data_IF_524522969611
#
_entry.id   IF_524522969611
#
_cell.length_a   1.000
_cell.length_b   1.000
_cell.length_c   1.000
_cell.angle_alpha   90.00
_cell.angle_beta   90.00
_cell.angle_gamma   90.00
#
_symmetry.space_group_name_H-M   'P 1'
#
loop_
_entity.id
_entity.type
_entity.pdbx_description
1 polymer ?
#
# COMPACT_ATOMS: atom_id res chain seq x y z
N UNK A 1 49.31 28.67 -34.31
CA UNK A 1 48.79 28.67 -33.12
C UNK A 1 47.25 28.93 -32.92
N UNK A 2 46.46 28.25 -32.49
CA UNK A 2 44.63 29.09 -32.25
C UNK A 2 43.41 27.87 -32.76
N UNK A 3 43.65 26.67 -32.76
CA UNK A 3 42.47 25.67 -32.97
C UNK A 3 42.11 25.25 -31.38
N UNK A 4 42.66 25.44 -30.45
CA UNK A 4 42.87 24.60 -29.12
C UNK A 4 41.86 24.96 -28.03
N UNK A 5 41.12 26.41 -27.97
CA UNK A 5 40.25 27.11 -27.18
C UNK A 5 38.46 27.16 -27.60
N UNK A 6 38.06 26.15 -28.52
CA UNK A 6 36.86 25.75 -28.32
C UNK A 6 36.01 24.62 -27.86
N UNK A 7 36.92 23.51 -27.38
CA UNK A 7 36.58 22.32 -27.23
C UNK A 7 35.85 22.04 -25.27
N UNK A 8 36.68 23.19 -24.76
CA UNK A 8 36.29 23.11 -23.27
C UNK A 8 35.38 24.18 -23.12
N UNK A 9 34.39 25.06 -23.93
CA UNK A 9 33.22 25.91 -23.36
C UNK A 9 31.90 24.29 -23.57
N UNK A 10 32.09 23.57 -24.56
CA UNK A 10 31.13 22.72 -24.50
C UNK A 10 30.93 21.58 -23.53
N UNK A 11 31.42 21.79 -22.88
CA UNK A 11 31.62 20.29 -21.62
C UNK A 11 31.35 21.04 -20.41
N UNK A 12 31.25 22.43 -20.46
CA UNK A 12 30.38 22.95 -19.52
C UNK A 12 29.15 23.38 -19.43
N UNK A 13 28.57 23.46 -19.97
CA UNK A 13 27.34 23.32 -20.46
C UNK A 13 26.59 22.19 -20.41
N UNK A 14 26.93 20.93 -20.92
CA UNK A 14 26.35 19.36 -20.91
C UNK A 14 26.66 19.01 -19.24
N UNK A 15 27.61 19.34 -18.50
CA UNK A 15 27.25 19.39 -16.62
C UNK A 15 26.30 19.83 -16.06
N UNK A 16 25.98 21.15 -16.79
CA UNK A 16 24.98 22.13 -16.16
C UNK A 16 23.61 21.48 -16.65
N UNK A 17 23.61 21.11 -17.68
CA UNK A 17 22.24 20.26 -17.83
C UNK A 17 21.29 19.04 -17.06
N UNK A 18 22.48 18.46 -16.63
CA UNK A 18 22.44 17.55 -15.59
C UNK A 18 22.09 17.29 -14.70
N UNK A 19 22.45 18.68 -13.68
CA UNK A 19 22.47 19.15 -12.56
C UNK A 19 21.25 19.88 -12.35
N UNK A 20 20.61 20.54 -13.58
CA UNK A 20 19.29 21.14 -13.55
C UNK A 20 18.00 20.00 -13.52
N UNK A 21 18.60 18.88 -14.40
CA UNK A 21 17.50 17.98 -14.43
C UNK A 21 17.32 16.99 -13.04
N UNK A 22 17.76 17.17 -12.13
CA UNK A 22 17.89 16.66 -10.96
C UNK A 22 16.62 16.95 -9.95
N UNK A 23 17.13 18.51 -10.13
CA UNK A 23 16.24 19.37 -9.27
C UNK A 23 14.49 19.32 -9.61
N UNK A 24 14.24 19.10 -10.55
CA UNK A 24 12.79 18.27 -11.06
C UNK A 24 11.88 17.30 -10.32
N UNK A 25 12.92 15.88 -10.25
CA UNK A 25 12.44 14.61 -9.80
C UNK A 25 12.38 14.67 -8.87
N UNK A 26 10.63 14.30 -7.89
CA UNK A 26 10.55 14.28 -6.91
C UNK A 26 11.08 12.88 -5.65
N UNK A 27 11.29 13.13 -4.71
CA UNK A 27 11.81 11.78 -4.20
C UNK A 27 10.14 11.25 -3.78
N UNK A 28 10.11 10.03 -3.38
CA UNK A 28 8.98 9.64 -3.39
C UNK A 28 8.98 8.48 -1.70
N UNK A 29 7.99 8.49 -1.24
CA UNK A 29 7.96 7.92 0.08
C UNK A 29 6.61 7.26 -0.14
N UNK A 30 5.92 6.17 -0.45
CA UNK A 30 4.76 5.54 -0.50
C UNK A 30 4.59 4.55 1.10
N UNK A 31 3.53 5.20 1.53
CA UNK A 31 3.39 4.31 3.09
C UNK A 31 2.63 3.63 3.03
N UNK A 32 2.50 2.29 3.64
CA UNK A 32 1.29 1.34 3.59
C UNK A 32 1.01 0.55 4.96
N UNK A 33 -0.24 1.29 5.84
CA UNK A 33 -0.46 0.72 6.91
C UNK A 33 -1.09 -0.87 7.24
N UNK A 34 -0.86 -1.88 7.99
CA UNK A 34 -1.19 -3.10 7.38
C UNK A 34 -2.62 -3.49 8.49
N UNK A 35 -3.52 -3.94 7.58
CA UNK A 35 -5.01 -3.93 8.65
C UNK A 35 -5.24 -2.51 9.17
N UNK A 36 -5.11 -1.32 8.01
CA UNK A 36 -5.54 -0.10 8.51
C UNK A 36 -6.83 0.16 7.50
N UNK A 37 -8.24 0.44 8.02
CA UNK A 37 -9.29 0.65 7.19
C UNK A 37 -9.22 2.11 7.37
N UNK A 38 -10.42 2.51 5.95
CA UNK A 38 -10.74 4.02 6.06
C UNK A 38 -11.15 4.48 7.15
N UNK A 39 -12.13 3.84 7.74
CA UNK A 39 -12.12 4.40 9.23
C UNK A 39 -11.72 4.34 10.42
N UNK A 40 -10.21 3.99 10.52
CA UNK A 40 -9.05 4.28 11.62
C UNK A 40 -8.15 5.60 11.44
N UNK A 41 -9.01 6.31 10.24
CA UNK A 41 -7.98 7.72 10.63
C UNK A 41 -8.98 8.79 11.03
N UNK A 42 -8.75 9.86 11.94
CA UNK A 42 -9.62 11.13 12.08
C UNK A 42 -10.34 11.67 11.14
N UNK A 43 -8.88 12.38 10.21
CA UNK A 43 -9.48 12.83 8.76
C UNK A 43 -10.45 12.45 7.85
N UNK A 44 -11.00 11.14 8.45
CA UNK A 44 -11.88 10.23 7.41
C UNK A 44 -13.39 9.78 8.51
N UNK A 45 -12.87 10.25 10.08
CA UNK A 45 -14.12 10.70 10.76
C UNK A 45 -14.32 9.62 12.00
N UNK A 46 -13.03 8.61 12.18
CA UNK A 46 -12.71 8.13 13.33
C UNK A 46 -12.73 8.48 14.38
N UNK A 47 -13.79 8.03 15.78
CA UNK A 47 -14.22 9.00 17.05
C UNK A 47 -13.36 8.73 17.84
N UNK A 48 -12.57 7.43 18.01
CA UNK A 48 -11.62 6.86 18.49
C UNK A 48 -10.23 6.73 18.54
N UNK A 49 -9.55 6.67 17.04
CA UNK A 49 -8.17 7.35 16.84
C UNK A 49 -7.91 8.33 16.17
N UNK A 50 -7.01 8.98 17.51
CA UNK A 50 -6.09 10.72 17.07
C UNK A 50 -4.99 10.33 16.14
N UNK A 51 -5.32 11.08 14.56
CA UNK A 51 -3.96 10.85 14.21
C UNK A 51 -3.05 12.05 13.37
N UNK A 52 -2.57 13.13 14.11
CA UNK A 52 -2.51 14.33 14.21
C UNK A 52 -1.47 14.35 13.10
N UNK A 53 -0.28 14.09 12.90
CA UNK A 53 0.44 14.09 11.69
C UNK A 53 0.09 13.75 10.49
N UNK A 54 -1.20 12.36 10.34
CA UNK A 54 -2.04 11.99 9.63
C UNK A 54 -2.78 13.54 8.78
N UNK A 55 -3.33 13.82 9.85
CA UNK A 55 -4.46 14.90 9.50
C UNK A 55 -3.59 16.06 8.77
N UNK A 56 -2.59 16.23 9.51
CA UNK A 56 -1.42 17.47 8.59
C UNK A 56 -1.80 16.95 7.45
N UNK A 57 -0.55 16.01 7.16
CA UNK A 57 -0.64 15.33 5.40
C UNK A 57 -1.74 15.98 4.86
N UNK A 58 -3.27 15.25 4.87
CA UNK A 58 -4.39 15.44 5.04
C UNK A 58 -4.76 17.52 4.34
N UNK A 59 -4.78 17.98 4.83
CA UNK A 59 -4.55 19.51 5.15
C UNK A 59 -3.70 20.02 4.07
N UNK A 60 -2.53 19.87 4.17
CA UNK A 60 -1.46 20.16 3.48
C UNK A 60 -1.44 19.42 2.20
N UNK A 61 -2.70 18.49 1.57
CA UNK A 61 -2.23 17.43 0.62
C UNK A 61 -3.90 17.46 -0.23
N UNK A 62 -4.26 15.95 -0.60
CA UNK A 62 -5.13 15.22 -1.48
C UNK A 62 -5.69 14.52 -0.43
N UNK A 63 -6.95 14.13 -0.03
CA UNK A 63 -7.31 13.12 0.87
C UNK A 63 -8.57 12.58 -0.29
N UNK A 64 -8.24 11.19 -0.71
CA UNK A 64 -9.24 10.51 -1.58
C UNK A 64 -10.33 9.65 -0.54
N UNK A 65 -11.18 9.59 -0.73
CA UNK A 65 -12.71 8.91 -0.25
C UNK A 65 -13.16 7.98 -1.11
N UNK A 66 -12.70 7.67 -2.00
CA UNK A 66 -12.65 6.09 -2.37
C UNK A 66 -11.89 5.32 -3.56
N UNK A 67 -10.56 5.07 -2.37
CA UNK A 67 -9.53 4.24 -2.85
C UNK A 67 -9.62 2.60 -2.26
N UNK A 68 -9.34 1.84 -2.89
CA UNK A 68 -10.20 0.58 -2.57
C UNK A 68 -8.42 -0.58 -3.12
N UNK A 69 -8.09 -1.23 -1.93
CA UNK A 69 -7.45 -2.23 -2.05
C UNK A 69 -8.04 -3.77 -2.11
N UNK A 70 -7.30 -5.01 -2.29
CA UNK A 70 -8.11 -6.41 -2.16
C UNK A 70 -7.67 -6.52 -1.01
N UNK A 71 -8.89 -7.54 -0.60
CA UNK A 71 -9.38 -7.50 1.46
C UNK A 71 -8.20 -7.94 1.77
N UNK A 72 -6.90 -8.32 1.74
CA UNK A 72 -5.81 -9.09 2.61
C UNK A 72 -4.24 -8.64 1.92
N UNK A 73 -3.70 -8.67 2.44
CA UNK A 73 -2.13 -8.17 2.51
C UNK A 73 -1.40 -8.92 1.37
N UNK A 74 -1.21 -10.06 0.77
CA UNK A 74 -0.42 -10.47 -0.28
C UNK A 74 -1.25 -10.09 -2.24
N UNK A 75 -2.56 -10.10 -2.00
CA UNK A 75 -2.71 -9.60 -3.49
C UNK A 75 -2.88 -8.28 -3.48
N UNK A 76 -3.12 -7.41 -2.22
CA UNK A 76 -2.69 -5.46 -2.26
C UNK A 76 -1.11 -5.53 -2.36
N UNK A 77 -0.70 -6.26 -2.16
CA UNK A 77 1.30 -6.09 -1.99
C UNK A 77 1.78 -6.46 -3.35
N UNK A 78 0.84 -7.34 -3.91
CA UNK A 78 1.41 -7.26 -5.34
C UNK A 78 0.61 -6.73 -6.59
N UNK A 79 -0.55 -5.95 -6.15
CA UNK A 79 -1.32 -5.48 -7.24
C UNK A 79 -1.04 -3.90 -7.09
N UNK A 80 -0.26 -3.52 -5.84
CA UNK A 80 0.26 -1.58 -5.65
C UNK A 80 1.53 -1.84 -6.67
N UNK A 81 2.58 -3.14 -6.51
CA UNK A 81 3.53 -3.43 -6.83
C UNK A 81 3.56 -3.04 -8.22
N UNK A 82 2.87 -3.94 -8.86
CA UNK A 82 2.94 -4.22 -9.98
C UNK A 82 2.05 -3.43 -10.95
N UNK A 83 1.26 -2.63 -10.82
CA UNK A 83 0.12 -2.15 -11.37
C UNK A 83 -0.88 -2.73 -12.05
N UNK A 84 -1.93 -4.30 -11.94
CA UNK A 84 -1.86 -5.23 -12.28
C UNK A 84 -3.13 -6.00 -11.75
N UNK A 85 -4.16 -5.99 -12.47
CA UNK A 85 -5.38 -6.90 -11.62
C UNK A 85 -4.71 -8.04 -11.20
N UNK A 86 -5.26 -8.59 -10.02
CA UNK A 86 -4.79 -9.53 -9.75
C UNK A 86 -4.99 -11.27 -10.07
N UNK A 87 -6.28 -11.06 -11.08
CA UNK A 87 -6.34 -11.80 -12.10
C UNK A 87 -5.33 -12.59 -12.83
N UNK A 88 -4.73 -11.58 -13.29
CA UNK A 88 -2.99 -11.83 -14.51
C UNK A 88 -2.11 -12.16 -13.70
N UNK A 89 -1.69 -12.23 -12.33
CA UNK A 89 -0.72 -12.55 -12.01
C UNK A 89 -0.62 -13.08 -10.78
N UNK A 90 -1.83 -13.28 -10.00
CA UNK A 90 -1.68 -13.88 -8.28
C UNK A 90 -1.75 -15.25 -8.86
N UNK A 91 -0.86 -15.94 -8.30
CA UNK A 91 -0.08 -17.59 -8.46
C UNK A 91 -0.67 -17.93 -7.11
N UNK A 92 -0.20 -17.67 -5.73
CA UNK A 92 0.09 -18.33 -4.51
C UNK A 92 0.11 -16.94 -3.58
N UNK A 93 -0.56 -17.58 -1.84
CA UNK A 93 -0.68 -16.74 -0.58
C UNK A 93 1.17 -16.51 -0.41
N UNK A 94 1.50 -15.34 -0.19
CA UNK A 94 3.02 -15.01 0.43
C UNK A 94 4.39 -15.02 -0.41
N UNK A 95 3.63 -15.00 -1.97
CA UNK A 95 4.40 -14.78 -2.77
C UNK A 95 4.29 -14.02 -4.23
N UNK A 96 5.08 -13.26 -4.26
CA UNK A 96 5.16 -12.53 -6.00
C UNK A 96 5.64 -13.54 -6.97
N UNK A 97 5.18 -13.69 -8.02
CA UNK A 97 5.40 -14.35 -9.00
C UNK A 97 6.92 -13.57 -9.43
N UNK A 98 8.12 -14.21 -9.68
CA UNK A 98 9.26 -13.45 -9.92
C UNK A 98 9.83 -13.04 -11.25
N UNK A 99 8.67 -13.26 -12.33
CA UNK A 99 8.39 -12.85 -13.81
C UNK A 99 7.96 -11.63 -13.60
N UNK A 100 7.75 -11.13 -12.55
CA UNK A 100 6.48 -9.60 -12.69
C UNK A 100 7.56 -8.42 -12.43
N UNK A 101 7.16 -7.32 -13.10
CA UNK A 101 8.05 -5.89 -12.76
C UNK A 101 6.92 -5.10 -12.22
N UNK A 102 7.92 -4.59 -11.07
CA UNK A 102 7.51 -3.53 -9.98
C UNK A 102 7.79 -2.18 -10.30
N UNK A 103 7.15 -1.31 -9.67
CA UNK A 103 7.27 0.42 -9.62
C UNK A 103 8.98 0.49 -9.13
N UNK A 104 9.04 -0.31 -8.32
CA UNK A 104 10.79 -0.54 -7.79
C UNK A 104 12.12 -0.29 -9.31
N UNK A 105 11.22 -1.76 -9.77
CA UNK A 105 12.38 -2.02 -11.10
C UNK A 105 12.25 -1.03 -12.22
N UNK A 106 11.23 0.14 -12.32
CA UNK A 106 11.06 0.61 -13.11
C UNK A 106 11.65 2.33 -12.72
N UNK A 107 11.18 2.74 -11.12
CA UNK A 107 12.22 3.85 -10.45
C UNK A 107 13.99 3.45 -10.78
N UNK A 108 14.02 2.42 -10.13
CA UNK A 108 15.78 2.37 -9.93
C UNK A 108 16.16 2.34 -11.79
N UNK A 109 15.63 1.90 -12.57
CA UNK A 109 16.12 2.27 -14.10
C UNK A 109 15.90 3.76 -14.27
N UNK A 110 15.41 4.47 -13.91
CA UNK A 110 15.09 6.39 -14.13
C UNK A 110 16.15 6.55 -13.00
N UNK A 111 17.02 5.72 -12.32
CA UNK A 111 18.04 6.27 -11.22
C UNK A 111 18.11 6.37 -10.10
N UNK A 112 16.47 6.01 -9.71
CA UNK A 112 16.28 6.66 -8.06
C UNK A 112 17.22 5.27 -7.10
N UNK A 113 17.42 6.05 -5.93
CA UNK A 113 17.60 5.05 -5.30
C UNK A 113 16.32 4.06 -4.75
N UNK A 114 16.44 3.22 -4.31
CA UNK A 114 15.51 2.42 -3.89
C UNK A 114 15.69 1.41 -2.37
N UNK A 115 14.20 1.84 -1.63
CA UNK A 115 14.49 1.31 -0.56
C UNK A 115 13.03 0.33 0.13
N UNK A 116 12.89 -0.92 1.10
CA UNK A 116 11.72 -1.08 1.62
C UNK A 116 12.01 -1.13 2.89
N UNK A 117 10.78 -0.92 3.59
CA UNK A 117 11.37 -1.53 4.93
C UNK A 117 9.82 -1.86 5.71
N UNK A 118 9.86 -2.60 6.72
CA UNK A 118 8.37 -3.14 7.44
C UNK A 118 8.08 -4.80 6.92
N UNK A 119 7.07 -5.04 6.37
CA UNK A 119 6.19 -6.31 6.45
C UNK A 119 6.69 -6.72 4.55
N UNK A 120 7.23 -8.08 4.71
CA UNK A 120 7.49 -8.56 3.32
C UNK A 120 6.16 -9.16 2.10
N UNK A 121 6.40 -10.17 2.83
CA UNK A 121 5.29 -11.63 2.47
C UNK A 121 5.20 -11.62 0.84
N UNK A 122 6.39 -11.72 0.30
CA UNK A 122 6.58 -11.98 -1.15
C UNK A 122 7.30 -12.62 -1.98
N UNK A 123 7.55 -13.66 -1.14
CA UNK A 123 8.58 -14.79 -1.47
C UNK A 123 9.73 -15.14 -0.45
N UNK A 124 10.29 -15.55 -0.28
CA UNK A 124 11.64 -16.10 1.04
C UNK A 124 12.50 -16.46 0.30
N UNK A 125 13.03 -15.81 -0.81
CA UNK A 125 14.72 -16.36 -1.44
C UNK A 125 15.25 -15.05 -0.69
N UNK A 126 16.73 -14.95 -0.09
CA UNK A 126 17.24 -14.33 0.39
C UNK A 126 17.64 -12.75 -0.17
N UNK A 127 17.56 -12.84 -1.66
CA UNK A 127 17.56 -11.88 -2.37
C UNK A 127 15.95 -11.33 -3.05
N UNK A 128 15.31 -11.64 -2.23
CA UNK A 128 13.67 -10.92 -3.05
C UNK A 128 13.37 -10.03 -3.39
N UNK A 129 13.86 -8.92 -2.01
CA UNK A 129 13.91 -7.57 -2.64
C UNK A 129 14.47 -6.63 -3.93
N UNK A 130 15.95 -7.17 -3.58
CA UNK A 130 16.62 -7.12 -4.72
C UNK A 130 16.13 -7.30 -6.01
N UNK A 131 16.32 -8.76 -5.76
CA UNK A 131 15.17 -9.14 -7.21
C UNK A 131 14.05 -8.11 -7.57
N UNK A 132 13.13 -7.46 -6.83
CA UNK A 132 12.27 -6.98 -7.54
C UNK A 132 12.29 -5.33 -7.25
N UNK A 133 13.68 -4.58 -7.39
CA UNK A 133 14.23 -3.45 -7.94
C UNK A 133 14.74 -2.67 -6.35
N UNK A 134 14.43 -3.19 -5.29
CA UNK A 134 14.71 -2.25 -4.19
C UNK A 134 16.61 -2.80 -3.89
N UNK A 135 17.15 -1.71 -3.83
CA UNK A 135 18.53 -1.16 -3.54
C UNK A 135 18.64 -2.09 -1.80
N UNK A 136 18.38 -1.37 -0.81
CA UNK A 136 18.15 -1.51 0.49
C UNK A 136 17.00 -1.98 1.07
N UNK A 137 16.91 -2.77 2.22
CA UNK A 137 15.62 -3.58 2.46
C UNK A 137 15.63 -3.97 4.25
N UNK A 138 15.02 -3.14 4.87
CA UNK A 138 15.00 -4.13 6.69
C UNK A 138 13.38 -4.77 6.27
N UNK A 139 13.66 -5.56 6.56
CA UNK A 139 12.00 -6.74 6.37
C UNK A 139 11.98 -7.60 7.61
N UNK A 140 10.46 -7.53 8.07
CA UNK A 140 9.88 -8.59 8.90
C UNK A 140 9.16 -9.69 7.92
N UNK A 141 9.57 -11.14 8.13
CA UNK A 141 8.97 -11.97 7.25
C UNK A 141 9.19 -12.00 6.17
N UNK A 142 10.43 -12.10 6.18
CA UNK A 142 11.36 -12.00 4.60
C UNK A 142 11.50 -13.75 4.49
N UNK A 143 13.08 -14.02 5.23
CA UNK A 143 13.61 -15.78 4.67
C UNK A 143 13.19 -16.41 6.28
N UNK A 144 12.17 -15.73 6.98
CA UNK A 144 11.78 -16.85 8.35
C UNK A 144 10.36 -16.43 8.21
N UNK A 145 9.94 -16.97 9.37
CA UNK A 145 8.11 -16.73 9.89
C UNK A 145 8.33 -15.50 10.96
N UNK A 146 8.96 -14.96 11.25
CA UNK A 146 8.89 -13.60 12.09
C UNK A 146 8.56 -14.27 13.57
N UNK A 147 8.61 -15.49 13.99
CA UNK A 147 8.32 -16.16 14.83
C UNK A 147 9.80 -17.09 15.48
N UNK A 148 9.60 -17.15 17.23
CA UNK A 148 10.46 -17.97 17.63
C UNK A 148 9.28 -19.53 18.49
N UNK A 149 10.54 -20.29 18.52
CA UNK A 149 9.28 -20.90 19.70
C UNK A 149 10.55 -21.18 20.91
N UNK A 150 9.55 -20.56 21.95
CA UNK A 150 10.75 -20.50 23.65
C UNK A 150 9.24 -21.63 24.47
N UNK A 151 10.17 -21.79 25.04
CA UNK A 151 9.35 -23.39 25.94
C UNK A 151 7.87 -23.93 26.01
N UNK A 152 8.15 -24.62 24.31
CA UNK A 152 6.86 -24.89 23.72
C UNK A 152 5.73 -24.11 23.10
N UNK A 153 5.79 -22.62 23.17
CA UNK A 153 4.79 -21.51 22.97
C UNK A 153 5.73 -20.77 21.61
N UNK A 154 4.76 -20.78 20.50
CA UNK A 154 5.61 -20.17 19.22
C UNK A 154 4.87 -18.33 19.74
N UNK A 155 6.13 -17.64 19.47
CA UNK A 155 6.31 -16.61 19.94
C UNK A 155 6.09 -15.65 18.57
N UNK A 156 5.29 -14.63 18.13
CA UNK A 156 5.12 -13.68 17.27
C UNK A 156 6.09 -12.64 17.43
N UNK A 157 7.07 -12.38 16.79
CA UNK A 157 8.27 -11.03 17.08
C UNK A 157 8.29 -10.13 16.32
N UNK A 158 7.55 -9.69 15.57
CA UNK A 158 7.52 -8.44 14.47
C UNK A 158 6.92 -7.36 15.66
N UNK A 159 6.73 -7.16 16.79
CA UNK A 159 6.47 -6.01 17.40
C UNK A 159 8.01 -5.16 18.76
N UNK A 160 7.48 -6.16 20.01
CA UNK A 160 8.79 -5.65 20.98
C UNK A 160 9.74 -6.85 20.69
N UNK A 161 10.90 -6.98 20.96
CA UNK A 161 11.79 -7.72 20.60
C UNK A 161 11.76 -8.23 19.33
N UNK A 162 11.60 -7.37 17.81
CA UNK A 162 11.49 -8.09 17.07
C UNK A 162 12.59 -9.13 16.00
N UNK A 163 12.14 -10.06 15.33
CA UNK A 163 13.09 -10.52 14.05
C UNK A 163 12.80 -9.87 13.13
N UNK A 164 14.14 -9.38 12.63
CA UNK A 164 14.18 -8.64 11.10
C UNK A 164 15.33 -9.14 10.50
N UNK A 165 15.27 -8.54 9.50
CA UNK A 165 16.48 -9.06 7.97
C UNK A 165 16.60 -7.71 7.20
N UNK A 166 18.33 -7.78 7.71
CA UNK A 166 18.65 -6.44 6.57
C UNK A 166 19.14 -7.10 5.60
N UNK A 167 18.66 -6.85 3.88
CA UNK A 167 19.30 -7.39 3.02
C UNK A 167 19.15 -8.49 3.38
N UNK A 168 17.96 -9.49 3.59
CA UNK A 168 18.46 -10.59 3.64
C UNK A 168 19.06 -11.34 4.68
N UNK A 169 19.53 -10.41 5.04
CA UNK A 169 20.30 -10.56 6.73
C UNK A 169 19.78 -10.99 7.57
N UNK A 170 19.54 -11.47 8.39
CA UNK A 170 18.77 -11.91 9.99
C UNK A 170 19.83 -11.25 10.75
N UNK A 171 18.81 -10.43 11.66
CA UNK A 171 19.02 -9.98 12.93
C UNK A 171 18.22 -9.70 14.18
N UNK A 172 18.16 -10.60 14.86
CA UNK A 172 17.10 -10.80 16.21
C UNK A 172 17.56 -9.36 17.24
N UNK A 173 16.46 -8.81 18.07
CA UNK A 173 16.40 -8.05 18.86
C UNK A 173 16.07 -8.59 20.35
N UNK A 174 16.57 -8.35 21.37
CA UNK A 174 16.20 -9.08 22.78
C UNK A 174 16.52 -7.91 23.70
N UNK A 175 16.08 -6.14 23.74
CA UNK A 175 16.96 -5.34 24.42
C UNK A 175 16.08 -4.25 24.71
N UNK A 176 14.39 -4.83 24.36
CA UNK A 176 13.25 -3.82 24.17
C UNK A 176 13.33 -3.09 23.28
N UNK A 177 13.82 -3.55 22.31
CA UNK A 177 13.60 -2.68 20.50
C UNK A 177 12.03 -3.20 20.19
N UNK A 178 11.61 -2.19 19.50
CA UNK A 178 9.95 -1.94 18.42
C UNK A 178 10.37 -2.15 17.03
N UNK A 179 9.79 -3.36 16.51
CA UNK A 179 10.07 -3.92 15.18
C UNK A 179 9.59 -2.58 14.07
N UNK A 180 8.46 -1.97 14.28
CA UNK A 180 8.29 -0.60 13.56
C UNK A 180 8.79 1.00 13.71
N UNK A 181 9.66 0.73 15.18
CA UNK A 181 10.48 1.50 15.43
C UNK A 181 11.63 1.93 14.75
N UNK A 182 12.54 0.40 14.66
CA UNK A 182 13.26 -0.11 13.74
C UNK A 182 14.03 0.08 12.40
N UNK A 183 12.23 -0.03 11.60
CA UNK A 183 11.59 -0.33 10.35
C UNK A 183 11.85 1.55 10.28
N UNK A 184 11.24 2.61 10.76
CA UNK A 184 11.01 3.84 11.05
C UNK A 184 12.53 4.71 10.58
N UNK A 185 13.44 4.02 11.53
CA UNK A 185 14.69 4.40 11.80
C UNK A 185 15.53 4.54 10.59
N UNK A 186 15.14 2.89 10.27
CA UNK A 186 16.36 2.67 8.31
C UNK A 186 15.46 3.40 7.67
N UNK A 187 14.37 3.78 7.85
CA UNK A 187 13.83 4.94 6.76
C UNK A 187 14.63 6.30 6.50
N UNK A 188 14.19 6.51 7.87
CA UNK A 188 15.31 7.84 8.49
C UNK A 188 16.55 7.82 7.59
N UNK A 189 17.40 6.89 8.32
CA UNK A 189 18.88 6.69 7.69
C UNK A 189 19.08 6.86 6.24
N UNK A 190 18.11 6.29 5.16
CA UNK A 190 17.76 5.87 4.22
C UNK A 190 17.56 7.71 3.54
N UNK A 191 16.91 8.14 3.79
CA UNK A 191 16.82 9.29 3.66
C UNK A 191 17.90 10.40 3.59
N UNK A 192 18.23 10.49 4.51
CA UNK A 192 19.52 11.45 5.42
C UNK A 192 20.53 10.87 3.98
N UNK A 193 20.91 9.52 3.37
CA UNK A 193 21.95 9.13 2.79
C UNK A 193 22.04 9.85 1.46
N UNK A 194 20.66 9.67 1.18
CA UNK A 194 20.00 9.65 0.01
C UNK A 194 19.53 11.10 -0.51
N UNK A 195 19.74 12.31 0.25
CA UNK A 195 19.29 13.27 0.07
C UNK A 195 19.96 14.06 -0.97
N UNK A 196 20.99 13.97 -1.86
CA UNK A 196 21.49 14.15 -2.82
C UNK A 196 21.18 13.84 -4.29
N UNK A 197 20.20 12.82 -4.07
CA UNK A 197 19.62 11.52 -5.57
C UNK A 197 18.37 11.80 -5.18
N UNK A 198 17.44 11.90 -6.18
CA UNK A 198 16.04 10.68 -6.19
C UNK A 198 16.06 9.69 -5.26
N UNK A 199 14.97 9.66 -4.56
CA UNK A 199 14.70 8.20 -3.91
C UNK A 199 13.47 7.83 -3.83
N UNK A 200 13.05 6.46 -3.64
CA UNK A 200 12.14 5.98 -3.17
C UNK A 200 11.98 4.92 -1.96
N UNK A 201 11.34 5.02 -1.14
CA UNK A 201 10.38 4.15 -0.53
C UNK A 201 9.50 3.59 -0.22
N UNK A 202 9.58 2.54 -0.31
CA UNK A 202 8.08 1.93 0.19
C UNK A 202 8.09 1.31 1.49
N UNK A 203 7.24 1.58 2.29
CA UNK A 203 7.22 1.44 3.63
C UNK A 203 5.86 0.66 3.99
N UNK A 204 5.49 -0.43 3.87
CA UNK A 204 4.79 -1.39 4.07
C UNK A 204 4.84 -1.71 5.32
N UNK A 205 4.08 -1.12 6.27
CA UNK A 205 4.21 -0.93 7.59
C UNK A 205 3.71 -2.38 8.39
N UNK A 206 4.31 -2.85 9.65
CA UNK A 206 4.22 -3.73 10.72
C UNK A 206 2.92 -3.63 11.09
N UNK A 207 2.79 -1.98 11.35
CA UNK A 207 1.14 -1.89 11.80
C UNK A 207 0.69 -1.45 10.96
N UNK A 208 -0.94 -1.93 11.61
CA UNK A 208 -1.45 -2.03 12.90
C UNK A 208 -1.91 -3.45 13.07
N UNK A 209 -0.72 -4.28 11.82
CA UNK A 209 -2.19 -5.80 12.20
C UNK A 209 -1.95 -6.51 13.48
N UNK A 210 -2.67 -7.49 13.65
CA UNK A 210 -2.82 -8.01 14.71
C UNK A 210 -1.68 -8.97 14.72
N UNK A 211 -0.75 -9.74 16.21
CA UNK A 211 -1.70 -9.68 17.75
C UNK A 211 -1.60 -7.88 17.60
N UNK A 212 -2.83 -7.51 18.61
CA UNK A 212 -3.12 -6.34 18.97
C UNK A 212 -1.98 -6.28 20.34
N UNK A 213 -1.19 -5.57 20.64
CA UNK A 213 -0.24 -5.68 21.64
C UNK A 213 0.57 -4.21 22.13
N UNK A 214 0.43 -4.14 23.01
CA UNK A 214 1.14 -2.94 23.30
C UNK A 214 2.53 -2.25 22.43
N UNK A 215 2.26 -1.17 22.76
CA UNK A 215 3.28 -0.48 22.08
C UNK A 215 4.23 0.28 22.81
N UNK A 216 5.30 0.75 22.42
CA UNK A 216 5.94 1.79 23.48
C UNK A 216 5.72 2.86 24.56
N UNK A 217 3.95 3.49 23.69
CA UNK A 217 3.48 4.45 24.55
C UNK A 217 2.32 3.53 25.09
N UNK A 218 2.45 2.66 25.15
CA UNK A 218 0.89 1.97 25.83
C UNK A 218 1.59 2.41 27.76
N UNK A 219 0.33 2.00 28.07
CA UNK A 219 0.62 2.06 29.48
C UNK A 219 1.25 0.90 30.05
N UNK A 220 1.02 -0.41 29.26
CA UNK A 220 1.36 -2.01 29.58
C UNK A 220 2.26 -1.99 28.48
N UNK A 221 3.39 -0.96 28.10
CA UNK A 221 4.49 -1.52 27.80
C UNK A 221 5.69 -2.33 28.61
N UNK A 222 5.85 -3.62 27.89
CA UNK A 222 7.10 -4.17 28.76
C UNK A 222 8.34 -4.46 27.65
N UNK A 223 8.90 -3.60 27.55
CA UNK A 223 10.35 -3.68 26.75
C UNK A 223 11.22 -5.84 26.78
N UNK A 224 11.06 -6.46 28.19
CA UNK A 224 11.02 -8.28 28.56
C UNK A 224 10.29 -9.25 27.79
N UNK A 225 9.29 -8.11 27.19
CA UNK A 225 8.00 -9.13 26.72
C UNK A 225 9.09 -9.94 25.57
N UNK A 226 8.96 -11.01 25.27
CA UNK A 226 9.57 -11.54 23.33
C UNK A 226 9.16 -11.43 22.38
N UNK A 227 7.78 -11.13 22.96
CA UNK A 227 6.70 -11.41 21.56
C UNK A 227 4.93 -11.79 21.93
N UNK A 228 4.56 -11.64 21.17
CA UNK A 228 3.11 -12.22 21.16
C UNK A 228 2.99 -13.51 21.66
N UNK A 229 2.46 -14.41 22.28
CA UNK A 229 1.82 -15.84 22.37
C UNK A 229 0.38 -16.21 21.82
N UNK A 230 -0.37 -15.72 21.78
CA UNK A 230 -1.36 -15.71 21.18
C UNK A 230 -1.24 -14.63 19.06
N UNK A 231 -2.18 -15.24 18.44
CA UNK A 231 -2.04 -14.92 17.23
C UNK A 231 -3.12 -13.73 17.28
N UNK A 232 -3.81 -13.05 18.37
CA UNK A 232 -4.75 -11.77 18.61
C UNK A 232 -4.55 -10.83 19.51
N UNK A 233 -3.44 -11.60 20.25
CA UNK A 233 -2.52 -10.68 21.19
C UNK A 233 -3.14 -11.42 22.85
N UNK A 234 -2.08 -10.91 23.79
CA UNK A 234 -2.21 -11.71 25.16
C UNK A 234 -2.87 -11.00 25.85
N UNK A 235 -3.49 -9.61 26.06
CA UNK A 235 -3.75 -8.70 26.75
C UNK A 235 -5.04 -8.61 26.78
N UNK A 236 -6.16 -9.17 26.00
CA UNK A 236 -7.33 -9.47 25.99
C UNK A 236 -8.04 -7.97 25.91
N UNK A 237 -7.39 -6.49 25.35
CA UNK A 237 -8.24 -5.16 24.68
C UNK A 237 -7.62 -4.97 23.57
N UNK A 238 -8.56 -5.31 22.62
CA UNK A 238 -8.10 -5.41 21.35
C UNK A 238 -8.11 -3.88 20.68
N UNK A 239 -9.01 -3.08 21.11
CA UNK A 239 -9.63 -2.16 20.91
C UNK A 239 -8.57 -1.14 21.12
N UNK A 240 -8.05 -0.92 22.43
CA UNK A 240 -7.23 -0.08 23.26
C UNK A 240 -5.79 -0.44 22.39
N UNK A 241 -5.03 -1.61 21.74
CA UNK A 241 -4.03 -1.76 21.67
C UNK A 241 -4.16 -1.47 20.16
N UNK A 242 -5.49 -1.57 19.42
CA UNK A 242 -5.27 -1.25 17.92
C UNK A 242 -5.51 0.50 18.19
N UNK A 243 -6.29 1.01 19.23
CA UNK A 243 -5.75 2.52 19.24
C UNK A 243 -4.66 3.27 19.16
N UNK A 244 -3.26 2.40 20.24
CA UNK A 244 -2.57 3.03 20.84
C UNK A 244 -1.62 2.38 19.04
N UNK A 245 -1.91 1.40 18.53
CA UNK A 245 -0.69 1.04 17.31
C UNK A 245 -1.00 2.34 16.26
N UNK A 246 -2.22 2.38 16.12
CA UNK A 246 -2.75 3.34 15.27
C UNK A 246 -2.34 4.82 15.94
N UNK A 247 -2.72 5.16 16.85
CA UNK A 247 -1.58 6.56 17.32
C UNK A 247 0.11 6.46 17.07
N UNK A 248 0.50 5.36 17.52
CA UNK A 248 1.98 4.73 17.21
C UNK A 248 3.02 5.13 15.71
N UNK A 249 1.20 4.69 14.73
CA UNK A 249 1.95 4.16 13.51
C UNK A 249 1.63 5.73 12.86
N UNK A 250 0.85 6.84 13.60
CA UNK A 250 0.53 8.45 13.24
C UNK A 250 2.35 8.88 13.74
N UNK A 251 3.07 8.56 14.99
CA UNK A 251 3.92 8.75 14.95
C UNK A 251 5.08 8.68 13.91
N UNK A 252 4.95 7.70 13.88
CA UNK A 252 6.39 7.19 12.58
C UNK A 252 5.99 7.75 11.55
N UNK A 253 4.92 8.62 10.85
CA UNK A 253 4.71 9.07 9.91
C UNK A 253 5.35 10.54 10.50
N UNK A 254 4.64 11.15 11.50
CA UNK A 254 5.12 12.64 12.14
C UNK A 254 7.00 12.40 12.08
N UNK A 255 7.77 11.49 12.67
CA UNK A 255 9.00 10.77 12.59
C UNK A 255 9.54 11.06 10.87
N UNK A 256 9.03 10.45 10.25
CA UNK A 256 9.60 10.49 8.76
C UNK A 256 9.52 11.84 7.99
N UNK A 257 8.39 12.57 8.33
CA UNK A 257 8.46 14.33 8.05
C UNK A 257 9.13 15.14 8.78
N UNK A 258 9.84 15.32 9.92
CA UNK A 258 11.05 15.51 10.75
C UNK A 258 12.33 15.37 9.99
N UNK A 259 12.29 14.46 9.29
CA UNK A 259 13.07 13.72 8.21
C UNK A 259 13.75 14.15 7.53
N UNK A 260 12.44 14.48 6.79
CA UNK A 260 12.35 15.40 5.58
C UNK A 260 13.00 16.75 5.31
N UNK A 261 12.50 16.95 6.92
CA UNK A 261 12.75 18.87 7.00
C UNK A 261 14.09 18.80 7.62
N UNK A 262 14.22 17.99 7.84
CA UNK A 262 15.75 17.89 8.26
C UNK A 262 16.70 17.81 7.36
N UNK A 263 16.43 16.84 6.66
CA UNK A 263 17.33 16.28 5.33
C UNK A 263 17.42 17.48 4.24
N UNK A 264 16.60 18.48 4.46
CA UNK A 264 16.40 19.32 3.28
C UNK A 264 15.17 19.25 2.33
N UNK A 265 14.64 18.26 2.19
CA UNK A 265 13.90 17.58 1.14
C UNK A 265 12.32 17.26 1.24
N UNK A 266 12.07 18.28 1.96
CA UNK A 266 10.46 17.56 2.53
C UNK A 266 9.62 18.73 1.03
N UNK A 267 10.18 19.56 0.85
CA UNK A 267 9.63 20.69 -0.30
C UNK A 267 9.24 19.79 -1.33
N UNK A 268 10.60 18.78 -1.89
CA UNK A 268 10.06 17.88 -3.30
C UNK A 268 10.06 16.56 -2.67
N UNK A 269 9.06 16.17 -2.16
CA UNK A 269 8.86 15.13 -1.58
C UNK A 269 7.63 14.59 -1.59
N UNK A 270 7.05 13.47 -2.40
CA UNK A 270 5.69 12.89 -2.27
C UNK A 270 5.39 12.48 -1.08
N UNK A 271 4.52 12.03 -0.27
CA UNK A 271 4.15 11.23 0.28
C UNK A 271 2.76 10.34 0.43
N UNK A 272 2.74 9.45 -0.34
CA UNK A 272 1.75 8.92 -0.30
C UNK A 272 1.06 7.83 1.08
N UNK A 273 0.26 8.19 1.79
CA UNK A 273 -0.42 7.08 2.33
C UNK A 273 -1.75 6.44 2.38
N UNK A 274 -1.38 4.94 2.47
CA UNK A 274 -2.64 4.18 2.78
C UNK A 274 -2.79 2.76 3.46
N UNK A 275 -4.06 2.29 3.35
CA UNK A 275 -4.13 0.76 4.41
C UNK A 275 -3.82 -0.30 3.10
N UNK A 276 -3.33 -1.04 3.73
CA UNK A 276 -3.56 -2.47 2.59
C UNK A 276 -4.51 -3.18 2.69
N UNK A 277 -5.66 -3.19 3.36
CA UNK A 277 -7.27 -3.74 3.59
C UNK A 277 -7.26 -3.03 4.76
N UNK A 278 -9.08 -3.37 4.72
CA UNK A 278 -9.69 -3.41 5.97
C UNK A 278 -9.11 -3.92 7.39
N UNK A 279 -9.79 -2.97 8.24
CA UNK A 279 -9.35 -3.12 9.88
C UNK A 279 -10.08 -4.74 10.18
N UNK A 280 -8.79 -5.32 10.99
CA UNK A 280 -9.60 -6.74 11.47
C UNK A 280 -10.73 -6.78 12.39
N UNK A 281 -11.24 -8.11 12.36
CA UNK A 281 -12.70 -8.18 12.71
C UNK A 281 -12.67 -7.68 14.15
N UNK A 282 -12.12 -8.53 15.11
CA UNK A 282 -12.90 -8.09 16.79
C UNK A 282 -12.51 -6.18 16.59
N UNK A 283 -12.01 -5.16 15.63
CA UNK A 283 -11.67 -4.03 15.88
C UNK A 283 -13.06 -3.25 15.41
N UNK A 284 -13.68 -2.41 16.65
CA UNK A 284 -15.03 -1.80 16.10
C UNK A 284 -14.81 -0.05 16.46
N UNK A 285 -14.90 0.50 15.65
CA UNK A 285 -14.34 1.83 15.02
C UNK A 285 -15.96 2.85 15.10
N UNK A 286 -15.85 3.46 16.31
CA UNK A 286 -17.00 4.45 16.21
C UNK A 286 -16.78 5.49 15.09
N UNK A 287 -18.01 6.09 14.03
CA UNK A 287 -17.39 6.58 12.80
C UNK A 287 -18.35 7.66 12.71
N UNK A 288 -18.75 8.74 12.76
CA UNK A 288 -19.46 9.99 12.47
C UNK A 288 -21.10 9.10 12.93
N UNK A 289 -21.30 8.97 14.10
CA UNK A 289 -22.49 8.39 15.05
C UNK A 289 -22.86 7.31 14.69
N UNK A 290 -22.05 6.29 13.83
CA UNK A 290 -22.53 4.65 13.84
C UNK A 290 -21.11 4.02 14.18
N UNK A 291 -21.17 2.58 14.13
CA UNK A 291 -20.13 1.47 14.08
C UNK A 291 -19.44 0.98 13.29
N UNK A 292 -18.73 0.78 13.12
CA UNK A 292 -17.96 0.04 11.88
C UNK A 292 -16.89 -1.21 12.46
N UNK A 293 -17.26 -2.32 11.86
CA UNK A 293 -16.91 -3.30 12.42
C UNK A 293 -15.85 -3.64 10.90
N UNK A 294 -14.82 -4.08 11.60
CA UNK A 294 -13.41 -4.60 11.15
C UNK A 294 -13.75 -5.42 9.59
N UNK A 295 -13.54 -5.31 8.53
CA UNK A 295 -14.03 -6.18 7.46
C UNK A 295 -12.91 -7.32 6.71
N UNK A 296 -11.66 -7.48 7.79
CA UNK A 296 -10.55 -7.83 6.65
C UNK A 296 -10.63 -8.97 6.14
N UNK A 297 -10.32 -9.45 5.01
CA UNK A 297 -10.45 -10.66 3.82
C UNK A 297 -12.41 -11.15 3.65
N UNK A 298 -12.62 -9.65 3.59
CA UNK A 298 -14.01 -9.71 3.18
C UNK A 298 -14.45 -8.91 1.89
N UNK A 299 -14.75 -9.19 0.61
CA UNK A 299 -14.98 -8.43 -0.52
C UNK A 299 -16.39 -7.60 -0.26
N UNK A 300 -16.21 -6.63 0.97
CA UNK A 300 -16.97 -5.63 1.38
C UNK A 300 -16.41 -4.09 1.80
N UNK A 301 -17.06 -2.98 1.70
CA UNK A 301 -16.77 -1.76 1.70
C UNK A 301 -15.71 -1.47 2.97
N UNK A 302 -15.63 -2.34 3.84
CA UNK A 302 -15.06 -2.72 5.60
C UNK A 302 -14.05 -3.87 4.97
N UNK A 303 -13.97 -4.36 4.06
CA UNK A 303 -12.95 -5.26 4.17
C UNK A 303 -12.15 -4.53 2.97
N UNK A 304 -12.09 -3.57 1.89
CA UNK A 304 -11.60 -2.94 0.36
C UNK A 304 -11.39 -1.94 0.83
N UNK A 305 -12.51 -1.06 1.49
CA UNK A 305 -12.45 0.39 1.41
C UNK A 305 -11.16 0.68 2.27
N UNK A 306 -9.98 1.47 1.95
CA UNK A 306 -8.77 2.05 2.22
C UNK A 306 -8.72 3.40 2.51
N UNK A 307 -8.27 4.27 3.47
CA UNK A 307 -7.35 5.75 3.27
C UNK A 307 -6.70 5.58 2.66
N UNK A 308 -6.65 6.78 1.47
CA UNK A 308 -5.33 7.63 0.90
C UNK A 308 -5.33 8.95 1.30
N UNK A 309 -4.37 9.39 1.45
CA UNK A 309 -3.52 10.44 1.66
C UNK A 309 -2.45 10.93 0.34
N UNK A 310 -2.34 12.36 -0.39
CA UNK A 310 -1.49 12.31 -1.15
C UNK A 310 -0.79 13.79 -0.53
N UNK A 311 0.65 13.80 -0.18
CA UNK A 311 1.02 14.96 0.19
C UNK A 311 2.04 15.43 -0.66
N UNK A 312 2.33 16.57 -1.57
CA UNK A 312 3.42 17.02 -2.31
C UNK A 312 3.38 18.64 -2.12
N UNK A 313 4.18 19.26 -1.49
CA UNK A 313 4.01 20.78 -1.20
C UNK A 313 4.56 21.52 -3.02
N UNK A 314 5.64 21.29 -3.10
CA UNK A 314 6.25 21.58 -4.33
C UNK A 314 5.11 21.49 -5.66
N UNK A 315 4.14 20.43 -5.54
CA UNK A 315 3.32 19.51 -6.90
C UNK A 315 2.13 19.95 -6.24
N UNK A 316 1.44 20.50 -5.09
CA UNK A 316 0.36 20.37 -4.91
C UNK A 316 -0.29 21.89 -5.15
N UNK A 317 -0.75 22.59 -5.25
CA UNK A 317 -0.85 23.74 -5.47
C UNK A 317 -1.91 24.47 -4.82
N UNK A 318 -2.94 23.66 -4.59
CA UNK A 318 -4.11 23.79 -4.01
C UNK A 318 -4.69 22.46 -2.60
N UNK A 319 -3.87 22.49 -1.81
CA UNK A 319 -3.75 21.86 -0.53
C UNK A 319 -5.27 21.72 0.00
N UNK A 320 -5.85 21.01 0.59
CA UNK A 320 -6.67 21.16 1.71
C UNK A 320 -7.90 20.42 0.94
N UNK A 321 -7.66 19.66 -0.07
CA UNK A 321 -8.39 18.99 -1.24
C UNK A 321 -9.02 17.92 -0.66
N UNK A 322 -10.27 17.71 -0.70
CA UNK A 322 -11.01 16.18 -1.01
C UNK A 322 -11.26 16.02 -2.15
N UNK A 323 -10.82 14.61 -2.18
CA UNK A 323 -11.65 14.06 -3.82
C UNK A 323 -12.21 12.83 -3.31
N UNK A 324 -13.48 12.44 -4.71
CA UNK A 324 -14.01 11.45 -4.74
C UNK A 324 -13.84 10.59 -5.87
N UNK A 325 -12.57 11.09 -6.70
CA UNK A 325 -11.96 10.12 -7.83
C UNK A 325 -12.36 8.18 -7.28
N UNK A 326 -12.60 7.50 -7.70
CA UNK A 326 -12.27 6.30 -7.44
C UNK A 326 -10.65 6.06 -8.14
N UNK A 327 -9.86 5.10 -7.24
CA UNK A 327 -8.75 5.02 -7.27
C UNK A 327 -8.44 3.52 -6.39
N UNK A 328 -7.64 2.80 -7.15
CA UNK A 328 -7.13 1.97 -6.35
C UNK A 328 -5.81 1.26 -7.31
N UNK A 329 -5.42 0.16 -6.14
CA UNK A 329 -3.82 -0.20 -5.89
C UNK A 329 -3.37 -0.59 -7.74
N UNK A 330 -3.55 -0.93 -8.51
CA UNK A 330 -3.64 -1.05 -10.05
C UNK A 330 -2.95 0.72 -10.45
N UNK A 331 -3.39 1.80 -10.11
CA UNK A 331 -3.07 3.05 -10.42
C UNK A 331 -1.70 3.33 -9.61
N UNK A 332 -1.05 2.78 -9.11
CA UNK A 332 0.27 3.15 -8.39
C UNK A 332 1.44 3.38 -9.24
N UNK A 333 1.37 1.83 -9.87
CA UNK A 333 2.84 2.13 -11.00
C UNK A 333 2.81 3.24 -11.94
N UNK A 334 1.46 3.01 -12.69
CA UNK A 334 1.57 4.07 -13.56
C UNK A 334 1.47 5.90 -12.70
N UNK A 335 1.09 6.34 -11.95
CA UNK A 335 1.63 7.37 -11.22
C UNK A 335 2.58 7.62 -10.76
N UNK A 336 3.27 6.45 -10.33
CA UNK A 336 4.55 6.53 -9.71
C UNK A 336 5.45 7.12 -11.36
N UNK A 337 5.14 6.06 -12.20
CA UNK A 337 5.83 6.33 -13.65
C UNK A 337 5.92 8.06 -13.72
N UNK A 338 4.87 8.36 -13.54
CA UNK A 338 4.46 9.52 -14.44
C UNK A 338 4.92 10.68 -13.50
N UNK A 339 5.09 10.49 -12.27
CA UNK A 339 5.66 11.68 -11.31
C UNK A 339 6.93 11.63 -11.14
N UNK A 340 7.82 10.67 -11.29
CA UNK A 340 8.83 10.00 -11.67
C UNK A 340 10.15 10.23 -13.28
N UNK A 341 8.92 10.00 -14.34
CA UNK A 341 9.39 10.14 -15.44
C UNK A 341 9.85 9.06 -16.04
N UNK A 342 10.06 7.88 -14.77
CA UNK A 342 9.66 6.47 -15.70
C UNK A 342 9.40 5.87 -16.27
N UNK A 343 9.90 5.12 -17.36
CA UNK A 343 9.14 4.83 -18.92
C UNK A 343 7.48 3.64 -17.68
N UNK A 344 6.47 3.15 -18.32
CA UNK A 344 6.10 1.72 -18.36
C UNK A 344 6.88 0.58 -18.68
N UNK A 345 6.53 -0.42 -18.32
CA UNK A 345 6.69 -1.26 -18.96
C UNK A 345 6.06 -1.81 -19.74
N UNK A 346 6.98 -2.01 -21.27
CA UNK A 346 6.45 -2.33 -22.03
C UNK A 346 4.97 -3.05 -22.14
N UNK A 347 4.80 -4.50 -21.84
CA UNK A 347 3.71 -5.15 -21.50
C UNK A 347 2.70 -4.75 -20.32
N UNK A 348 3.22 -3.39 -20.05
CA UNK A 348 1.99 -3.19 -19.15
C UNK A 348 0.38 -3.42 -19.48
N UNK A 349 -0.82 -4.43 -18.67
CA UNK A 349 -2.07 -4.29 -19.06
C UNK A 349 -2.47 -3.41 -19.36
N UNK A 350 -2.37 -2.41 -18.63
CA UNK A 350 -2.84 -0.56 -18.51
C UNK A 350 -4.46 -0.79 -17.45
N UNK A 351 -4.27 -1.72 -16.68
CA UNK A 351 -4.65 -1.77 -15.70
C UNK A 351 -5.55 -0.78 -15.00
N UNK A 352 -4.15 -0.06 -14.51
CA UNK A 352 -4.35 1.29 -13.94
C UNK A 352 -4.14 2.75 -14.83
N UNK A 353 -4.85 3.48 -13.94
CA UNK A 353 -4.62 5.11 -14.52
C UNK A 353 -4.03 5.84 -13.27
N UNK A 354 -3.13 6.66 -13.90
CA UNK A 354 -2.45 7.86 -12.93
C UNK A 354 -3.28 8.34 -12.48
N UNK A 355 -3.13 8.82 -11.20
CA UNK A 355 -3.77 9.55 -10.06
C UNK A 355 -3.18 11.45 -9.87
N UNK A 356 -2.36 11.28 -11.05
CA UNK A 356 -1.66 12.44 -10.98
C UNK A 356 -2.36 14.07 -11.68
N UNK A 357 -3.48 13.83 -12.44
CA UNK A 357 -4.64 14.41 -12.68
C UNK A 357 -5.29 15.07 -11.44
N UNK A 358 -5.69 13.91 -10.79
CA UNK A 358 -6.57 14.37 -9.36
C UNK A 358 -5.94 15.10 -9.01
N UNK A 359 -4.44 14.70 -8.35
CA UNK A 359 -3.72 15.43 -7.60
C UNK A 359 -3.69 16.69 -7.71
N UNK A 360 -3.24 16.95 -9.11
CA UNK A 360 -3.18 18.61 -10.03
C UNK A 360 -4.02 19.19 -9.46
N UNK A 361 -5.56 18.62 -9.77
CA UNK A 361 -6.88 19.18 -9.75
C UNK A 361 -7.15 19.79 -11.26
N UNK A 362 -7.00 18.22 -11.96
CA UNK A 362 -7.42 18.37 -13.64
C UNK A 362 -7.94 17.35 -14.03
N UNK A 363 -8.80 17.30 -12.95
CA UNK A 363 -9.73 15.45 -12.39
C UNK A 363 -10.33 14.75 -14.20
N UNK A 364 -10.70 16.19 -15.09
CA UNK A 364 -11.49 15.72 -16.42
C UNK A 364 -10.11 14.81 -17.65
N UNK A 365 -8.53 15.33 -16.87
CA UNK A 365 -7.74 14.15 -17.92
C UNK A 365 -8.42 12.96 -17.58
N UNK A 366 -8.48 11.91 -16.31
CA UNK A 366 -8.86 11.19 -15.81
C UNK A 366 -9.92 10.50 -16.30
N UNK A 367 -10.36 9.65 -16.25
CA UNK A 367 -11.53 8.77 -16.67
C UNK A 367 -11.29 7.23 -16.07
N UNK A 368 -12.23 6.80 -15.16
CA UNK A 368 -12.10 5.83 -13.74
C UNK A 368 -13.35 5.43 -13.86
N UNK A 369 -13.86 4.74 -14.94
CA UNK A 369 -15.66 4.46 -14.08
C UNK A 369 -15.73 3.43 -13.38
N UNK A 370 -14.68 2.24 -13.03
CA UNK A 370 -15.29 1.17 -12.70
C UNK A 370 -13.65 1.07 -12.31
N UNK A 371 -13.38 0.05 -10.93
CA UNK A 371 -12.40 -0.99 -10.58
C UNK A 371 -12.47 -2.14 -10.66
N UNK A 372 -11.46 -3.31 -10.80
CA UNK A 372 -11.76 -4.76 -10.25
C UNK A 372 -11.12 -5.08 -9.18
N UNK A 373 -11.53 -6.06 -8.92
CA UNK A 373 -10.97 -7.12 -6.74
C UNK A 373 -11.22 -8.59 -7.62
N UNK A 374 -9.87 -9.21 -7.66
CA UNK A 374 -9.85 -11.06 -7.67
C UNK A 374 -9.16 -11.19 -6.62
N UNK A 375 -10.08 -12.12 -5.70
CA UNK A 375 -9.66 -12.87 -4.46
C UNK A 375 -10.15 -14.09 -4.43
N UNK A 376 -9.56 -14.61 -4.56
CA UNK A 376 -9.80 -16.56 -4.15
C UNK A 376 -10.73 -16.66 -5.31
N UNK A 377 -12.18 -17.69 -4.81
CA UNK A 377 -13.29 -17.88 -5.74
C UNK A 377 -14.30 -16.60 -6.07
N UNK A 378 -13.46 -15.09 -5.32
CA UNK A 378 -14.55 -14.56 -5.74
C UNK A 378 -14.21 -13.52 -6.39
N UNK A 379 -14.76 -12.67 -7.32
CA UNK A 379 -14.73 -11.25 -7.84
C UNK A 379 -15.61 -10.06 -7.66
N UNK A 380 -15.07 -8.89 -7.74
CA UNK A 380 -15.74 -8.00 -7.89
C UNK A 380 -15.49 -6.82 -9.03
N UNK A 381 -16.67 -6.06 -9.40
CA UNK A 381 -16.68 -4.53 -10.38
C UNK A 381 -17.26 -3.87 -9.61
N UNK A 382 -16.32 -2.80 -9.35
CA UNK A 382 -17.62 -1.85 -8.64
C UNK A 382 -16.73 0.08 -9.35
N UNK A 383 -17.99 0.51 -9.31
CA UNK A 383 -17.69 1.75 -9.08
C UNK A 383 -18.03 3.24 -8.00
N UNK A 384 -18.08 4.14 -7.58
CA UNK A 384 -18.54 4.75 -6.57
C UNK A 384 -19.47 4.58 -5.56
N UNK A 385 -20.69 3.95 -6.43
CA UNK A 385 -22.36 4.03 -5.80
C UNK A 385 -22.46 2.32 -5.99
N UNK A 386 -21.71 1.21 -6.77
CA UNK A 386 -22.53 -0.32 -6.84
C UNK A 386 -21.34 -0.91 -6.71
N UNK A 387 -21.38 -2.19 -6.77
CA UNK A 387 -20.59 -3.26 -6.60
C UNK A 387 -21.43 -4.24 -7.15
N UNK A 388 -20.58 -5.25 -7.64
CA UNK A 388 -21.16 -6.69 -7.91
C UNK A 388 -20.29 -7.52 -7.89
N UNK A 389 -20.37 -8.60 -6.73
CA UNK A 389 -19.69 -9.45 -6.32
C UNK A 389 -19.84 -10.62 -7.02
N UNK A 390 -19.37 -11.76 -7.17
CA UNK A 390 -19.59 -12.92 -7.94
C UNK A 390 -18.54 -13.88 -7.58
N UNK A 391 -18.88 -14.89 -7.87
CA UNK A 391 -17.85 -16.30 -7.78
C UNK A 391 -17.15 -15.79 -9.55
N UNK A 392 -15.94 -16.38 -9.63
CA UNK A 392 -14.77 -16.17 -10.77
C UNK A 392 -15.78 -17.14 -12.18
N UNK A 393 -16.45 -17.55 -12.19
CA UNK A 393 -17.03 -18.56 -13.45
C UNK A 393 -18.41 -17.48 -13.41
N UNK A 394 -18.47 -16.18 -12.80
CA UNK A 394 -19.94 -15.49 -12.65
C UNK A 394 -21.09 -15.46 -12.21
N UNK A 395 -21.04 -16.75 -11.80
CA UNK A 395 -22.10 -17.28 -10.70
C UNK A 395 -22.23 -16.05 -9.68
N UNK A 396 -23.58 -16.47 -9.01
CA UNK A 396 -23.94 -16.07 -7.46
C UNK A 396 -24.03 -14.24 -7.52
N UNK A 397 -23.89 -13.49 -8.55
CA UNK A 397 -23.67 -12.06 -8.93
C UNK A 397 -24.89 -11.65 -8.29
N UNK A 398 -24.67 -10.32 -7.31
CA UNK A 398 -24.88 -9.99 -6.16
C UNK A 398 -24.64 -8.42 -6.42
N UNK A 399 -25.18 -7.69 -6.73
CA UNK A 399 -25.53 -6.23 -7.02
C UNK A 399 -25.54 -5.48 -5.46
N UNK A 400 -24.69 -4.88 -4.96
CA UNK A 400 -24.68 -3.52 -3.90
C UNK A 400 -25.01 -2.37 -4.20
N UNK A 401 -26.21 -1.72 -3.41
CA UNK A 401 -25.78 0.04 -3.44
C UNK A 401 -25.31 0.76 -2.70
N UNK A 402 -24.61 1.83 -2.49
CA UNK A 402 -24.06 2.71 -1.43
C UNK A 402 -24.43 3.39 -1.43
N UNK A 403 -25.32 4.22 -0.49
CA UNK A 403 -25.67 5.34 0.18
C UNK A 403 -24.79 6.83 0.90
N UNK A 404 -23.61 5.84 0.85
CA UNK A 404 -22.48 6.07 1.41
C UNK A 404 -21.26 5.11 2.08
N UNK A 405 -20.34 5.67 2.69
CA UNK A 405 -19.00 4.57 3.04
C UNK A 405 -19.62 3.46 3.94
N UNK A 406 -19.62 2.37 4.10
CA UNK A 406 -20.27 1.52 4.77
C UNK A 406 -22.14 1.10 4.94
N UNK A 407 -22.40 2.17 4.30
CA UNK A 407 -23.56 1.70 3.99
C UNK A 407 -24.44 1.09 2.68
N UNK A 408 -23.83 -0.10 2.34
CA UNK A 408 -24.32 -0.98 1.43
C UNK A 408 -25.78 -1.71 1.60
N UNK A 409 -26.80 -1.66 0.51
CA UNK A 409 -27.53 -3.03 0.48
C UNK A 409 -27.60 -3.10 -0.65
N UNK A 410 -27.72 -4.82 -0.69
CA UNK A 410 -28.13 -5.74 -2.01
C UNK A 410 -29.34 -5.57 -2.17
N UNK A 411 -29.22 -5.78 -3.38
CA UNK A 411 -30.23 -5.56 -4.35
C UNK A 411 -30.71 -7.14 -5.23
N UNK A 412 -31.59 -7.51 -4.78
CA UNK A 412 -32.29 -8.46 -5.71
C UNK A 412 -32.78 -7.86 -6.90
N UNK A 413 -33.27 -9.19 -7.80
CA UNK A 413 -33.83 -8.94 -9.09
C UNK A 413 -34.92 -7.99 -9.30
N UNK A 414 -35.76 -8.36 -8.05
CA UNK A 414 -37.38 -7.89 -7.79
C UNK A 414 -37.01 -6.43 -7.51
N UNK A 415 -36.02 -6.06 -6.41
CA UNK A 415 -35.58 -4.73 -6.40
C UNK A 415 -34.83 -3.84 -6.75
N UNK A 416 -34.20 -3.97 -7.84
CA UNK A 416 -33.75 -3.13 -8.95
C UNK A 416 -34.51 -2.44 -10.03
N UNK A 417 -34.36 -1.14 -9.90
CA UNK A 417 -34.89 -0.47 -11.31
C UNK A 417 -33.94 -0.57 -12.61
N UNK A 418 -34.78 -0.42 -13.55
CA UNK A 418 -33.94 -0.34 -14.99
C UNK A 418 -32.85 -0.29 -15.17
N UNK A 419 -32.12 0.96 -14.16
CA UNK A 419 -30.35 1.76 -14.47
C UNK A 419 -29.86 0.91 -13.53
N UNK A 420 -30.69 0.40 -12.49
CA UNK A 420 -29.49 -0.95 -11.79
C UNK A 420 -29.19 -2.12 -12.63
N UNK A 421 -30.19 -2.88 -13.54
CA UNK A 421 -30.10 -3.63 -14.21
C UNK A 421 -29.15 -3.40 -15.29
N UNK A 422 -28.88 -2.02 -16.15
CA UNK A 422 -27.66 -1.70 -16.82
C UNK A 422 -26.87 -2.09 -16.20
N UNK A 423 -26.66 -1.15 -15.00
CA UNK A 423 -25.35 -1.24 -14.00
C UNK A 423 -24.93 -2.87 -14.13
N UNK A 424 -25.83 -3.53 -14.01
CA UNK A 424 -25.14 -5.06 -13.25
C UNK A 424 -25.19 -5.53 -14.90
N UNK A 425 -25.90 -5.56 -16.00
CA UNK A 425 -25.44 -5.97 -17.24
C UNK A 425 -24.04 -5.89 -17.28
N UNK A 426 -23.94 -4.23 -17.15
CA UNK A 426 -22.11 -3.87 -17.31
C UNK A 426 -21.65 -4.53 -16.53
N UNK A 427 -21.81 -4.34 -15.57
CA UNK A 427 -20.03 -5.19 -13.91
C UNK A 427 -20.01 -6.99 -14.96
N UNK A 428 -21.25 -7.47 -14.78
CA UNK A 428 -21.49 -8.99 -15.44
C UNK A 428 -20.33 -9.23 -17.05
N UNK A 429 -20.74 -8.20 -17.84
CA UNK A 429 -19.56 -7.97 -19.45
C UNK A 429 -18.04 -7.73 -18.59
N UNK A 430 -17.51 -6.80 -17.62
CA UNK A 430 -16.83 -6.91 -17.15
C UNK A 430 -15.72 -7.89 -16.73
N UNK A 431 -16.30 -8.38 -15.90
CA UNK A 431 -16.05 -9.67 -15.08
C UNK A 431 -16.05 -11.02 -15.77
N UNK A 432 -16.76 -11.30 -17.25
CA UNK A 432 -16.77 -12.03 -17.93
C UNK A 432 -15.30 -11.57 -18.96
N UNK A 433 -14.90 -10.67 -19.28
CA UNK A 433 -13.71 -10.06 -19.77
C UNK A 433 -12.76 -10.04 -18.99
N UNK A 434 -12.73 -10.19 -17.69
CA UNK A 434 -11.40 -10.00 -16.64
C UNK A 434 -11.38 -11.52 -16.05
N UNK A 435 -12.29 -12.24 -16.73
CA UNK A 435 -12.24 -14.18 -16.15
C UNK A 435 -11.04 -14.75 -17.47
N UNK A 436 -11.33 -14.25 -18.62
CA UNK A 436 -10.46 -14.31 -19.68
C UNK A 436 -8.93 -14.25 -19.80
N UNK A 437 -8.37 -13.35 -18.50
CA UNK A 437 -6.93 -12.70 -18.37
C UNK A 437 -6.61 -13.53 -17.80
N UNK A 438 -6.80 -14.43 -16.87
CA UNK A 438 -6.53 -15.49 -15.41
C UNK A 438 -4.92 -15.45 -16.01
N UNK A 439 -4.33 -15.45 -14.90
CA UNK A 439 -2.72 -15.67 -15.24
C UNK A 439 -1.74 -15.05 -16.67
N UNK A 440 -2.73 -13.99 -17.09
CA UNK A 440 -2.08 -13.45 -18.77
C UNK A 440 -0.62 -13.15 -18.50
N UNK A 441 -0.14 -12.49 -17.50
CA UNK A 441 1.21 -11.96 -16.89
C UNK A 441 2.01 -12.97 -15.96
N UNK A 442 1.25 -14.15 -15.81
CA UNK A 442 2.38 -14.63 -15.21
C UNK A 442 3.86 -15.69 -15.61
N UNK A 443 4.31 -15.92 -15.25
CA UNK A 443 6.21 -16.55 -16.40
C UNK A 443 4.97 -17.89 -16.00
N UNK A 444 5.58 -19.00 -16.96
CA UNK A 444 5.28 -20.46 -17.51
C UNK A 444 5.19 -20.93 -15.57
N UNK A 445 6.17 -20.72 -14.50
CA UNK A 445 6.00 -21.34 -13.65
C UNK A 445 5.32 -20.91 -12.55
N UNK A 446 4.91 -19.61 -13.08
CA UNK A 446 3.96 -18.79 -12.07
C UNK A 446 2.48 -19.65 -12.31
N UNK A 447 2.38 -19.87 -13.91
CA UNK A 447 0.87 -19.99 -14.43
C UNK A 447 0.45 -21.78 -13.94
N UNK A 448 1.90 -22.61 -13.69
CA UNK A 448 2.17 -23.68 -12.85
C UNK A 448 1.32 -23.99 -11.59
N UNK A 449 2.12 -22.88 -10.97
CA UNK A 449 1.77 -23.06 -9.83
C UNK A 449 0.21 -22.44 -9.09
N UNK A 450 -0.36 -21.40 -9.94
CA UNK A 450 -1.70 -20.38 -10.00
C UNK A 450 -2.66 -21.62 -10.38
N UNK A 451 -2.56 -22.56 -11.01
CA UNK A 451 -3.27 -23.79 -11.52
C UNK A 451 -3.71 -24.96 -10.88
N UNK A 452 -2.42 -25.76 -10.06
CA UNK A 452 -2.52 -26.27 -9.37
C UNK A 452 -2.77 -25.66 -7.70
N UNK A 453 -3.06 -24.45 -7.08
CA UNK A 453 -3.59 -24.08 -6.15
C UNK A 453 -5.26 -24.23 -5.92
N UNK A 454 -5.42 -25.15 -6.11
CA UNK A 454 -6.90 -25.99 -5.52
C UNK A 454 -7.77 -24.80 -4.43
N UNK A 455 -6.22 -24.79 -3.72
CA UNK A 455 -6.82 -23.90 -2.70
C UNK A 455 -6.81 -22.57 -2.59
N UNK A 456 -7.31 -21.78 -3.18
CA UNK A 456 -7.48 -20.33 -3.26
C UNK A 456 -9.34 -20.82 -2.50
N UNK A 457 -9.50 -21.34 -1.43
CA UNK A 457 -10.91 -21.75 -0.80
C UNK A 457 -10.28 -20.77 0.10
#
# INVERSE_FOLDING_TARGET
MNHLFNLFLISSFLVNALVFAHEKRPNIILIMADDMGYEALSSNGSESCNSPNLDKLAKGGVRFTNCFSNPICTPSRAKIMTGQYNVRNYVKFGMLDRGQITFAHQLKEAGYATAIAGKWQLGNQPDSPQHFGFEKSCLWQHTRGGRSNENGKRIDRRFVNPMLEFNGKEKDFTTGEYGPQVCTDFVCDFIDENKKKPFLVYYPMILTHCPFDPTPDSTDWDPKRLGSTTYKGDKNDPQRHFIDMVNFADKMVGQIIKQLETSGVRENTILIFTGDNGTDKPIITPWKGTKVVGGKGSMTDTGTRVPLIVNWPAGIKKPGRVSDELVEFSDMMPTLCEISGADLPKNHPADGSSIVPAIQNKKELRKKEWIYIWYRDQVMVRNKKYSLLAKQDGSNAMLTRYKGHFNGKELTDQKMNKAERTIKEEFEGILAKMAKTRLSTASEEGKAMGLKNKSNR
#
